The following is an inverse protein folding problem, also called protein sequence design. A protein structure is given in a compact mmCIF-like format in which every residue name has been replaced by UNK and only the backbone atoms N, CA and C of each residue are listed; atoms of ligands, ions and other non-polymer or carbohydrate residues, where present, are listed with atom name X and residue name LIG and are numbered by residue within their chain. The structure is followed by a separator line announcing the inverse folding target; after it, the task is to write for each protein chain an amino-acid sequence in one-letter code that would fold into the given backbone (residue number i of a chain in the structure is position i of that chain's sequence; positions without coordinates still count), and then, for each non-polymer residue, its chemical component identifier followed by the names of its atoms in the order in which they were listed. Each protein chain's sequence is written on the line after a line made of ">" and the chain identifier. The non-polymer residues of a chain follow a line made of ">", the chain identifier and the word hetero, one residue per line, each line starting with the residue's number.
data_IF_749864891156
#
_entry.id   IF_749864891156
#
_cell.length_a   1.000
_cell.length_b   1.000
_cell.length_c   1.000
_cell.angle_alpha   90.00
_cell.angle_beta   90.00
_cell.angle_gamma   90.00
#
_symmetry.space_group_name_H-M   'P 1'
#
loop_
_entity.id
_entity.type
_entity.pdbx_description
1 polymer ?
#
# COMPACT_ATOMS: atom_id res chain seq x y z
N UNK A 1 -81.63 -25.11 -63.29
CA UNK A 1 -80.29 -25.10 -63.13
C UNK A 1 -80.06 -24.15 -62.12
N UNK A 2 -79.65 -24.77 -60.84
CA UNK A 2 -79.14 -24.32 -59.57
C UNK A 2 -77.59 -23.97 -59.91
N UNK A 3 -77.06 -22.67 -59.39
CA UNK A 3 -76.22 -21.93 -59.27
C UNK A 3 -75.67 -21.77 -57.72
N UNK A 4 -74.75 -23.18 -57.29
CA UNK A 4 -73.98 -23.23 -55.92
C UNK A 4 -72.84 -22.00 -56.21
N UNK A 5 -72.81 -21.53 -55.34
CA UNK A 5 -72.23 -19.89 -54.77
C UNK A 5 -71.33 -20.45 -53.70
N UNK A 6 -70.18 -20.65 -54.60
CA UNK A 6 -69.04 -21.59 -53.68
C UNK A 6 -68.37 -19.99 -52.87
N UNK A 7 -69.01 -19.60 -51.45
CA UNK A 7 -68.85 -18.58 -51.23
C UNK A 7 -68.14 -18.89 -49.45
N UNK A 8 -67.65 -19.86 -49.26
CA UNK A 8 -67.13 -20.88 -48.07
C UNK A 8 -65.65 -20.37 -48.02
N UNK A 9 -65.23 -20.33 -49.07
CA UNK A 9 -63.40 -20.87 -48.94
C UNK A 9 -62.57 -19.12 -48.66
N UNK A 10 -62.96 -18.58 -49.67
CA UNK A 10 -62.40 -17.13 -49.00
C UNK A 10 -62.15 -16.69 -47.52
N UNK A 11 -63.15 -16.76 -46.75
CA UNK A 11 -63.70 -16.63 -45.67
C UNK A 11 -62.35 -16.72 -44.29
N UNK A 12 -62.16 -18.49 -44.37
CA UNK A 12 -61.07 -18.91 -43.86
C UNK A 12 -59.84 -18.83 -44.08
N UNK A 13 -59.18 -18.14 -45.53
CA UNK A 13 -58.22 -18.04 -46.05
C UNK A 13 -57.57 -16.29 -44.76
N UNK A 14 -58.97 -15.65 -45.02
CA UNK A 14 -58.75 -14.17 -44.45
C UNK A 14 -58.29 -14.27 -42.68
N UNK A 15 -59.00 -14.85 -42.11
CA UNK A 15 -58.81 -15.66 -40.86
C UNK A 15 -57.51 -16.08 -40.21
N UNK A 16 -56.68 -16.24 -41.34
CA UNK A 16 -55.43 -16.63 -41.13
C UNK A 16 -54.51 -15.81 -41.49
N UNK A 17 -55.10 -15.10 -42.02
CA UNK A 17 -53.64 -13.72 -43.15
C UNK A 17 -53.83 -12.98 -41.24
N UNK A 18 -55.05 -12.28 -41.42
CA UNK A 18 -54.96 -11.18 -40.14
C UNK A 18 -54.18 -11.60 -39.21
N UNK A 19 -53.88 -12.81 -38.69
CA UNK A 19 -52.81 -12.77 -37.81
C UNK A 19 -51.71 -13.18 -38.08
N UNK A 20 -51.02 -13.19 -39.36
CA UNK A 20 -49.81 -13.15 -39.70
C UNK A 20 -49.35 -11.64 -40.02
N UNK A 21 -50.11 -11.29 -40.84
CA UNK A 21 -49.94 -10.03 -41.26
C UNK A 21 -49.80 -8.82 -40.06
N UNK A 22 -50.53 -9.61 -38.65
CA UNK A 22 -50.26 -8.49 -37.51
C UNK A 22 -48.87 -9.21 -36.55
N UNK A 23 -48.95 -10.02 -36.81
CA UNK A 23 -47.53 -10.81 -36.30
C UNK A 23 -45.68 -9.85 -37.37
N UNK A 24 -46.47 -9.85 -38.76
CA UNK A 24 -45.06 -9.74 -39.55
C UNK A 24 -45.01 -7.53 -39.24
N UNK A 25 -46.48 -6.95 -38.99
CA UNK A 25 -45.99 -5.31 -38.45
C UNK A 25 -45.65 -5.17 -36.72
N UNK A 26 -46.06 -5.88 -36.33
CA UNK A 26 -45.40 -5.97 -35.19
C UNK A 26 -43.76 -6.39 -34.98
N UNK A 27 -43.63 -7.49 -35.50
CA UNK A 27 -41.99 -7.83 -36.17
C UNK A 27 -41.36 -6.73 -36.48
N UNK A 28 -42.20 -5.77 -37.57
CA UNK A 28 -41.26 -4.66 -38.04
C UNK A 28 -41.85 -3.48 -37.43
N UNK A 29 -42.55 -2.89 -36.74
CA UNK A 29 -41.95 -2.07 -35.68
C UNK A 29 -41.62 -2.60 -34.25
N UNK A 30 -41.07 -3.79 -34.11
CA UNK A 30 -40.39 -3.81 -33.34
C UNK A 30 -38.31 -3.85 -33.49
N UNK A 31 -38.48 -4.10 -35.15
CA UNK A 31 -37.05 -3.52 -35.73
C UNK A 31 -36.93 -2.01 -35.90
N UNK A 32 -37.65 -1.33 -36.31
CA UNK A 32 -37.49 -0.06 -36.16
C UNK A 32 -37.87 0.35 -34.89
N UNK A 33 -38.30 0.15 -33.43
CA UNK A 33 -38.33 0.66 -32.53
C UNK A 33 -36.46 0.74 -32.16
N UNK A 34 -35.91 -0.70 -32.50
CA UNK A 34 -34.68 -1.01 -31.97
C UNK A 34 -33.42 -0.48 -32.79
N UNK A 35 -33.88 0.30 -34.09
CA UNK A 35 -33.17 0.61 -35.02
C UNK A 35 -33.19 2.43 -34.29
N UNK A 36 -34.09 2.74 -33.51
CA UNK A 36 -34.03 4.33 -33.25
C UNK A 36 -33.99 4.47 -31.71
N UNK A 37 -34.22 3.21 -30.85
CA UNK A 37 -33.82 3.83 -29.55
C UNK A 37 -33.29 2.29 -28.72
N UNK A 38 -32.65 2.83 -27.72
CA UNK A 38 -31.97 1.68 -26.71
C UNK A 38 -32.35 1.73 -25.39
N UNK A 39 -32.24 0.85 -24.93
CA UNK A 39 -33.10 0.58 -23.45
C UNK A 39 -32.09 0.66 -22.57
N UNK A 40 -31.99 1.60 -21.86
CA UNK A 40 -30.74 1.51 -20.76
C UNK A 40 -31.57 2.21 -19.64
N UNK A 41 -32.45 1.59 -18.92
CA UNK A 41 -32.99 1.83 -17.51
C UNK A 41 -34.17 3.01 -18.29
N UNK A 42 -34.03 3.02 -18.76
CA UNK A 42 -35.21 3.82 -19.96
C UNK A 42 -35.11 3.62 -21.68
N UNK A 43 -36.13 4.22 -22.22
CA UNK A 43 -35.75 3.99 -23.42
C UNK A 43 -34.88 5.50 -24.06
N UNK A 44 -33.74 5.54 -24.65
CA UNK A 44 -32.67 6.40 -25.10
C UNK A 44 -32.89 6.67 -26.83
N UNK A 45 -32.64 7.38 -27.23
CA UNK A 45 -32.87 7.60 -28.76
C UNK A 45 -30.89 7.36 -29.24
N UNK A 46 -30.68 5.92 -30.25
CA UNK A 46 -29.56 6.12 -30.34
C UNK A 46 -28.32 6.86 -31.09
N UNK A 47 -29.15 8.01 -31.48
CA UNK A 47 -28.81 9.67 -31.66
C UNK A 47 -28.07 10.37 -30.64
N UNK A 48 -28.75 9.92 -29.46
CA UNK A 48 -28.41 11.22 -28.39
C UNK A 48 -27.18 11.58 -27.96
N UNK A 49 -26.58 12.64 -27.83
CA UNK A 49 -25.41 13.24 -27.87
C UNK A 49 -24.88 12.43 -26.27
N UNK A 50 -25.86 12.23 -25.39
CA UNK A 50 -25.14 11.78 -23.88
C UNK A 50 -26.97 11.06 -23.58
N UNK A 51 -26.14 9.74 -22.39
CA UNK A 51 -27.42 9.58 -21.94
C UNK A 51 -26.97 9.44 -20.27
N UNK A 52 -27.76 9.83 -19.25
CA UNK A 52 -27.42 9.98 -18.09
C UNK A 52 -28.10 8.49 -16.93
N UNK A 53 -27.31 7.49 -16.89
CA UNK A 53 -27.51 6.38 -16.11
C UNK A 53 -27.34 6.32 -14.71
N UNK A 54 -27.06 7.63 -14.26
CA UNK A 54 -26.23 7.54 -12.53
C UNK A 54 -27.82 7.80 -12.02
N UNK A 55 -27.36 7.04 -11.05
CA UNK A 55 -28.02 6.42 -9.80
C UNK A 55 -29.67 5.33 -10.67
N UNK A 56 -28.56 4.49 -11.60
CA UNK A 56 -29.71 3.40 -11.96
C UNK A 56 -28.79 2.41 -11.73
N UNK A 57 -29.32 1.00 -11.08
CA UNK A 57 -28.94 -0.38 -11.10
C UNK A 57 -28.57 -0.59 -12.36
N UNK A 58 -27.31 -0.53 -13.32
CA UNK A 58 -26.54 -0.96 -14.67
C UNK A 58 -25.35 -1.72 -14.38
N UNK A 59 -25.30 -2.84 -15.08
CA UNK A 59 -24.54 -3.95 -14.85
C UNK A 59 -23.51 -3.55 -15.85
N UNK A 60 -22.18 -3.79 -15.37
CA UNK A 60 -20.64 -3.50 -16.19
C UNK A 60 -21.28 -4.07 -17.38
N UNK A 61 -21.60 -4.95 -17.54
CA UNK A 61 -21.85 -5.61 -19.07
C UNK A 61 -22.60 -4.60 -19.78
N UNK A 62 -23.81 -4.17 -19.45
CA UNK A 62 -25.10 -3.58 -19.85
C UNK A 62 -23.67 -2.24 -20.33
N UNK A 63 -23.34 -1.61 -19.56
CA UNK A 63 -22.95 -0.35 -19.84
C UNK A 63 -21.72 -0.62 -21.06
N UNK A 64 -20.94 -1.81 -21.30
CA UNK A 64 -20.05 -1.98 -21.98
C UNK A 64 -20.60 -1.95 -23.13
N UNK A 65 -21.59 -2.87 -23.27
CA UNK A 65 -22.74 -3.28 -24.24
C UNK A 65 -23.11 -1.93 -25.06
N UNK A 66 -23.76 -0.89 -24.22
CA UNK A 66 -24.26 0.45 -24.42
C UNK A 66 -23.36 1.33 -25.67
N UNK A 67 -21.70 1.04 -24.99
CA UNK A 67 -20.60 2.12 -25.55
C UNK A 67 -20.56 1.21 -26.88
N UNK A 68 -20.65 -0.07 -27.02
CA UNK A 68 -20.23 -0.33 -28.39
C UNK A 68 -21.24 -0.19 -29.19
N UNK A 69 -22.61 0.02 -28.60
CA UNK A 69 -23.90 0.13 -29.82
C UNK A 69 -24.30 1.59 -29.54
N UNK A 70 -23.43 2.43 -29.28
CA UNK A 70 -23.12 4.16 -29.05
C UNK A 70 -22.07 4.44 -28.77
N UNK A 71 -20.68 4.34 -29.94
CA UNK A 71 -19.94 4.74 -29.95
C UNK A 71 -19.43 6.43 -29.82
N UNK A 72 -20.62 7.09 -30.31
CA UNK A 72 -20.42 8.68 -30.35
C UNK A 72 -21.35 9.45 -28.98
N UNK A 73 -21.86 8.67 -28.41
CA UNK A 73 -22.78 9.00 -26.75
C UNK A 73 -21.79 8.79 -25.88
N UNK A 74 -21.64 9.93 -25.22
CA UNK A 74 -21.39 9.81 -24.00
C UNK A 74 -22.16 9.55 -22.57
N UNK A 75 -22.09 8.51 -21.99
CA UNK A 75 -22.69 8.03 -21.28
C UNK A 75 -22.18 8.01 -19.70
N UNK A 76 -22.91 8.68 -18.98
CA UNK A 76 -22.92 8.65 -17.58
C UNK A 76 -23.11 7.13 -16.72
N UNK A 77 -22.51 7.23 -15.56
CA UNK A 77 -22.87 5.87 -14.90
C UNK A 77 -22.02 5.77 -13.34
N UNK A 78 -22.61 5.48 -12.76
CA UNK A 78 -21.97 5.45 -11.23
C UNK A 78 -21.24 4.16 -11.31
N UNK A 79 -20.02 3.93 -11.20
CA UNK A 79 -19.30 2.67 -11.38
C UNK A 79 -19.04 1.55 -10.45
N UNK A 80 -19.55 0.41 -10.16
CA UNK A 80 -19.04 -0.31 -9.07
C UNK A 80 -17.66 -0.35 -8.57
N UNK A 81 -17.28 0.49 -7.96
CA UNK A 81 -15.44 0.12 -7.49
C UNK A 81 -15.18 -0.05 -6.21
N UNK A 82 -14.31 -0.76 -5.67
CA UNK A 82 -13.64 -0.81 -3.80
C UNK A 82 -15.03 -1.12 -3.29
N UNK A 83 -15.96 -2.12 -3.35
CA UNK A 83 -17.53 -1.77 -2.62
C UNK A 83 -18.73 -0.68 -2.25
N UNK A 84 -17.86 0.39 -3.41
CA UNK A 84 -18.65 1.57 -3.28
C UNK A 84 -19.28 1.62 -4.69
N UNK A 85 -20.42 2.78 -4.66
CA UNK A 85 -20.53 2.92 -6.26
C UNK A 85 -20.82 4.49 -6.31
N UNK A 86 -19.65 4.76 -7.24
CA UNK A 86 -19.41 6.39 -7.46
C UNK A 86 -19.13 6.71 -9.05
N UNK A 87 -19.65 7.92 -9.28
CA UNK A 87 -19.89 8.84 -10.44
C UNK A 87 -18.72 8.82 -11.48
N UNK A 88 -18.80 8.29 -12.23
CA UNK A 88 -17.94 7.97 -13.49
C UNK A 88 -17.03 9.90 -13.89
N UNK A 89 -17.88 10.62 -13.37
CA UNK A 89 -16.68 12.06 -13.58
C UNK A 89 -16.01 12.24 -12.24
N UNK A 90 -15.95 11.90 -11.06
CA UNK A 90 -15.22 12.17 -10.26
C UNK A 90 -13.88 12.02 -10.47
N UNK A 91 -13.14 13.19 -10.09
CA UNK A 91 -11.77 13.38 -10.55
C UNK A 91 -10.71 12.92 -9.21
N UNK A 92 -11.27 12.15 -7.71
CA UNK A 92 -10.84 12.13 -6.59
C UNK A 92 -11.80 11.16 -6.25
N UNK A 93 -11.32 10.17 -5.97
CA UNK A 93 -11.58 8.45 -5.16
C UNK A 93 -10.85 8.14 -4.24
N UNK A 94 -11.76 7.81 -2.89
CA UNK A 94 -11.75 7.39 -1.82
C UNK A 94 -12.07 5.49 -1.72
N UNK A 95 -11.35 4.43 -2.03
CA UNK A 95 -11.56 3.48 -1.64
C UNK A 95 -11.04 2.88 -0.39
N UNK A 96 -11.50 2.23 -0.03
CA UNK A 96 -11.40 0.95 1.41
C UNK A 96 -10.64 -0.49 0.86
N UNK A 97 -11.45 -0.85 -0.04
CA UNK A 97 -10.67 -1.88 -0.99
C UNK A 97 -9.98 -1.87 -2.45
N UNK A 98 -9.18 -2.79 -2.98
CA UNK A 98 -8.64 -2.51 -4.29
C UNK A 98 -8.76 -3.77 -4.74
N UNK A 99 -9.87 -4.58 -5.75
CA UNK A 99 -9.26 -5.82 -6.04
C UNK A 99 -8.44 -5.79 -7.57
N UNK A 100 -8.48 -6.71 -8.29
CA UNK A 100 -7.60 -6.36 -9.28
C UNK A 100 -8.84 -6.22 -10.71
N UNK A 101 -10.08 -6.55 -10.43
CA UNK A 101 -11.15 -6.04 -11.30
C UNK A 101 -11.03 -4.71 -10.99
N UNK A 102 -10.92 -3.82 -10.14
CA UNK A 102 -11.35 -2.39 -9.87
C UNK A 102 -10.18 -1.78 -10.33
N UNK A 103 -8.92 -2.54 -10.48
CA UNK A 103 -7.69 -1.78 -11.16
C UNK A 103 -8.33 -1.70 -12.54
N UNK A 104 -8.64 -2.53 -13.31
CA UNK A 104 -9.43 -2.16 -14.41
C UNK A 104 -10.42 -1.42 -14.77
N UNK A 105 -11.41 -1.51 -13.44
CA UNK A 105 -12.69 -0.47 -13.63
C UNK A 105 -12.12 1.11 -13.45
N UNK A 106 -11.09 1.52 -13.33
CA UNK A 106 -10.65 2.96 -13.21
C UNK A 106 -10.34 3.20 -14.77
N UNK A 107 -10.32 2.92 -15.50
CA UNK A 107 -10.60 3.21 -16.88
C UNK A 107 -11.77 3.70 -17.09
N UNK A 108 -12.93 3.46 -16.15
CA UNK A 108 -14.35 4.37 -16.60
C UNK A 108 -14.03 6.03 -16.04
N UNK A 109 -13.13 6.17 -15.29
CA UNK A 109 -13.08 7.40 -15.10
C UNK A 109 -12.09 8.71 -15.33
N UNK A 110 -12.82 9.02 -16.49
CA UNK A 110 -11.72 9.74 -17.85
C UNK A 110 -11.11 10.67 -17.09
N UNK A 111 -11.85 11.25 -15.92
CA UNK A 111 -11.39 12.58 -15.14
C UNK A 111 -10.42 12.31 -14.10
N UNK A 112 -10.14 11.21 -13.60
CA UNK A 112 -9.92 11.14 -12.12
C UNK A 112 -8.12 10.96 -12.14
N UNK A 113 -7.82 11.86 -11.05
CA UNK A 113 -6.82 12.45 -10.95
C UNK A 113 -5.92 12.45 -9.58
N UNK A 114 -6.69 11.66 -8.70
CA UNK A 114 -6.51 11.48 -7.39
C UNK A 114 -7.00 10.25 -6.77
N UNK A 115 -6.39 9.32 -6.41
CA UNK A 115 -6.87 7.87 -6.02
C UNK A 115 -6.39 7.72 -4.38
N UNK A 116 -7.11 7.66 -3.36
CA UNK A 116 -7.13 7.50 -2.07
C UNK A 116 -6.93 6.14 -1.55
N UNK A 117 -5.96 5.55 -1.42
CA UNK A 117 -5.74 3.37 -1.09
C UNK A 117 -5.38 3.58 0.56
N UNK A 118 -5.22 5.02 1.32
CA UNK A 118 -4.32 4.75 2.89
C UNK A 118 -5.30 4.06 3.58
N UNK A 119 -6.86 3.77 3.45
CA UNK A 119 -7.68 2.64 4.33
C UNK A 119 -7.78 1.57 3.81
N UNK A 120 -7.48 1.15 2.71
CA UNK A 120 -7.26 -0.04 1.78
C UNK A 120 -6.19 -0.65 2.02
N UNK A 121 -6.26 -2.39 1.82
CA UNK A 121 -5.61 -3.42 2.56
C UNK A 121 -4.67 -3.64 0.87
N UNK A 122 -3.63 -2.72 0.17
CA UNK A 122 -3.63 -3.05 -0.49
C UNK A 122 -2.08 -3.67 -0.38
N UNK A 123 -1.45 -4.86 -1.49
CA UNK A 123 -0.34 -5.61 -1.63
C UNK A 123 0.50 -4.64 -2.22
N UNK A 124 1.83 -4.51 -1.93
CA UNK A 124 2.94 -3.49 -2.90
C UNK A 124 2.54 -3.85 -4.74
N UNK A 125 2.55 -5.17 -4.64
CA UNK A 125 2.77 -5.55 -6.30
C UNK A 125 1.58 -4.78 -7.25
N UNK A 126 0.10 -5.03 -6.27
CA UNK A 126 -1.56 -4.47 -6.85
C UNK A 126 -0.72 -2.83 -6.63
N UNK A 127 -0.62 -1.83 -5.93
CA UNK A 127 -0.20 -0.63 -6.00
C UNK A 127 0.77 -0.58 -6.77
N UNK A 128 1.82 -1.14 -7.53
CA UNK A 128 2.85 -0.96 -8.44
C UNK A 128 2.20 -1.68 -9.97
N UNK A 129 1.04 -2.00 -10.06
CA UNK A 129 0.06 -2.38 -11.16
C UNK A 129 -0.61 -1.43 -11.17
N UNK A 130 -1.35 -0.70 -10.56
CA UNK A 130 -2.06 0.77 -11.09
C UNK A 130 -1.14 1.80 -11.32
N UNK A 131 0.45 1.82 -10.52
CA UNK A 131 1.03 2.78 -11.83
C UNK A 131 1.25 2.39 -12.45
N UNK A 132 1.81 1.33 -12.54
CA UNK A 132 1.94 0.87 -13.98
C UNK A 132 0.82 1.24 -15.29
N UNK A 133 -0.56 0.79 -14.94
CA UNK A 133 -1.97 1.03 -15.66
C UNK A 133 -1.89 2.48 -15.94
N UNK A 134 -1.66 3.42 -14.44
CA UNK A 134 -2.33 4.88 -14.60
C UNK A 134 -1.24 5.71 -14.40
N UNK A 135 -0.07 6.18 -15.05
CA UNK A 135 1.37 6.86 -14.72
C UNK A 135 0.96 8.24 -14.14
N UNK A 136 -0.61 8.76 -14.95
CA UNK A 136 -0.81 10.52 -14.53
C UNK A 136 -1.39 10.31 -13.41
N UNK A 137 -2.21 9.07 -12.69
CA UNK A 137 -2.83 9.25 -11.25
C UNK A 137 -1.82 9.42 -9.90
N UNK A 138 -2.36 10.55 -9.01
CA UNK A 138 -1.72 10.84 -8.08
C UNK A 138 -2.46 9.42 -7.09
N UNK A 139 -1.77 8.54 -6.63
CA UNK A 139 -2.24 7.37 -5.88
C UNK A 139 -1.50 7.84 -4.13
N UNK A 140 -2.27 7.85 -3.68
CA UNK A 140 -1.69 8.05 -2.10
C UNK A 140 -2.02 6.26 -1.59
N UNK A 141 -0.96 5.73 -0.80
CA UNK A 141 -1.16 4.20 -0.46
C UNK A 141 -0.36 4.14 1.32
N UNK A 142 -1.15 3.52 2.13
CA UNK A 142 -0.24 3.03 3.31
C UNK A 142 0.61 1.88 2.95
N UNK A 143 2.14 2.08 3.38
CA UNK A 143 3.01 1.22 3.42
C UNK A 143 2.60 0.19 4.71
N UNK A 144 2.66 -0.99 4.39
CA UNK A 144 3.04 -1.93 5.05
C UNK A 144 4.15 -2.37 5.87
N UNK A 145 4.74 -2.25 7.07
CA UNK A 145 6.16 -1.97 7.32
C UNK A 145 5.81 -3.09 8.39
N UNK A 146 6.41 -4.09 9.07
CA UNK A 146 5.84 -5.14 10.61
C UNK A 146 4.23 -5.05 10.63
N UNK A 147 3.68 -4.73 11.60
CA UNK A 147 2.56 -4.80 12.08
C UNK A 147 1.90 -3.30 11.95
N UNK A 148 2.29 -2.25 11.13
CA UNK A 148 1.83 -0.73 11.14
C UNK A 148 1.27 -0.61 9.65
N UNK A 149 0.97 0.30 9.61
CA UNK A 149 0.79 1.12 7.91
C UNK A 149 1.31 2.42 7.74
N UNK A 150 2.10 2.53 7.07
CA UNK A 150 2.59 4.09 7.04
C UNK A 150 1.76 5.09 5.64
N UNK A 151 1.52 6.08 5.58
CA UNK A 151 0.71 7.15 4.01
C UNK A 151 2.54 7.17 3.57
N UNK A 152 2.53 6.95 2.32
CA UNK A 152 3.29 6.74 1.44
C UNK A 152 3.93 8.28 1.70
N UNK A 153 3.34 9.49 1.82
CA UNK A 153 3.62 10.89 1.80
C UNK A 153 4.05 10.84 3.30
N UNK A 154 4.42 10.13 4.52
CA UNK A 154 4.41 10.52 5.78
C UNK A 154 6.10 10.89 5.47
N UNK A 155 6.38 12.13 6.67
CA UNK A 155 7.94 12.77 6.72
C UNK A 155 8.72 11.51 7.84
N UNK A 156 8.10 11.21 9.02
CA UNK A 156 8.56 10.61 9.54
C UNK A 156 7.63 9.41 10.48
N UNK A 157 7.85 8.45 10.46
CA UNK A 157 7.15 7.30 11.29
C UNK A 157 8.52 6.86 12.53
N UNK A 158 7.35 5.67 13.32
CA UNK A 158 7.67 5.49 14.03
C UNK A 158 7.69 3.43 14.10
N UNK A 159 9.03 2.83 13.81
CA UNK A 159 9.12 1.75 13.88
C UNK A 159 8.85 0.70 14.91
N UNK A 160 8.14 -0.31 14.97
CA UNK A 160 8.46 -1.10 16.50
C UNK A 160 8.89 -2.59 16.61
N UNK A 161 8.28 -3.19 15.06
CA UNK A 161 9.04 -4.22 13.93
C UNK A 161 9.22 -4.27 12.86
N UNK A 162 9.94 -4.88 12.11
CA UNK A 162 10.12 -5.16 10.78
C UNK A 162 11.45 -5.87 10.55
N UNK A 163 11.21 -6.47 9.10
CA UNK A 163 12.62 -7.80 8.50
C UNK A 163 13.49 -6.93 7.28
N UNK A 164 14.31 -7.52 7.42
CA UNK A 164 15.39 -7.48 6.08
C UNK A 164 14.93 -7.61 4.86
N UNK A 165 13.21 -8.45 5.11
CA UNK A 165 12.70 -8.32 3.72
C UNK A 165 11.85 -7.44 3.08
N UNK A 166 11.81 -6.13 4.03
CA UNK A 166 10.70 -5.52 3.96
C UNK A 166 11.57 -4.22 3.77
N UNK A 167 13.04 -3.99 3.96
CA UNK A 167 13.53 -3.25 3.51
C UNK A 167 13.05 -2.41 1.53
N UNK A 168 12.93 -2.98 0.60
CA UNK A 168 12.42 -2.51 -0.25
C UNK A 168 11.10 -1.62 -0.25
N UNK A 169 10.80 -2.29 0.61
CA UNK A 169 9.08 -1.06 0.86
C UNK A 169 9.62 -0.01 1.21
N UNK A 170 10.38 0.66 1.77
CA UNK A 170 11.20 1.91 1.95
C UNK A 170 11.28 2.76 0.73
N UNK A 171 11.36 1.90 -0.57
CA UNK A 171 11.58 3.01 -1.38
C UNK A 171 9.99 3.79 -1.75
N UNK A 172 8.84 3.02 -1.64
CA UNK A 172 7.44 4.13 -1.63
C UNK A 172 7.24 4.66 -1.06
N UNK A 173 8.21 5.34 0.27
CA UNK A 173 8.14 6.62 0.65
C UNK A 173 8.15 8.04 -0.08
N UNK A 174 7.59 8.73 -0.37
CA UNK A 174 8.18 10.06 -1.14
C UNK A 174 8.79 11.12 -1.03
N UNK A 175 8.50 11.25 0.76
CA UNK A 175 8.87 12.53 1.93
C UNK A 175 9.94 12.08 2.70
N UNK A 176 9.68 10.71 3.42
CA UNK A 176 10.63 10.35 4.38
C UNK A 176 11.91 11.03 5.02
N UNK A 177 11.57 11.34 6.18
CA UNK A 177 13.05 11.81 6.50
C UNK A 177 13.79 11.28 7.97
N UNK A 178 13.14 10.94 8.58
CA UNK A 178 13.16 9.96 9.71
C UNK A 178 12.50 9.10 10.51
N UNK A 179 13.22 8.14 10.84
CA UNK A 179 12.39 7.27 11.68
C UNK A 179 12.70 6.60 12.96
N UNK A 180 11.78 6.39 13.97
CA UNK A 180 12.08 6.88 15.54
C UNK A 180 12.10 5.02 15.77
N UNK A 181 12.87 4.35 16.05
CA UNK A 181 12.64 2.82 16.15
C UNK A 181 13.36 2.71 17.22
N UNK A 182 13.26 3.53 18.56
CA UNK A 182 13.53 3.09 19.90
C UNK A 182 13.30 2.25 20.87
N UNK A 183 11.51 1.62 20.09
CA UNK A 183 10.99 0.31 20.75
C UNK A 183 11.56 -0.73 19.93
N UNK A 184 11.70 -0.83 18.78
CA UNK A 184 12.55 -1.57 17.83
C UNK A 184 13.83 -2.19 18.04
N UNK A 185 13.45 -3.95 18.20
CA UNK A 185 14.59 -5.13 19.13
C UNK A 185 15.21 -5.53 17.51
N UNK A 186 14.89 -5.33 16.33
CA UNK A 186 15.34 -5.71 15.32
C UNK A 186 17.02 -4.74 14.48
N UNK A 187 17.67 -5.17 15.84
CA UNK A 187 18.45 -4.63 15.42
C UNK A 187 19.53 -4.67 13.02
N UNK A 188 19.40 -6.22 13.51
CA UNK A 188 20.04 -6.35 11.84
C UNK A 188 19.03 -5.33 10.86
N UNK A 189 17.90 -5.40 10.51
CA UNK A 189 17.15 -4.98 9.89
C UNK A 189 17.50 -3.33 9.91
N UNK A 190 17.76 -2.89 11.20
CA UNK A 190 17.80 -1.44 11.58
C UNK A 190 19.45 -0.73 11.06
N UNK A 191 20.37 -1.79 11.10
CA UNK A 191 21.95 -1.46 10.49
C UNK A 191 21.64 -1.77 8.64
N UNK A 192 20.57 -2.43 8.39
CA UNK A 192 20.38 -2.84 7.15
C UNK A 192 19.89 -1.69 6.71
N UNK A 193 18.89 -0.84 6.93
CA UNK A 193 18.02 -0.10 6.64
C UNK A 193 18.83 1.31 6.53
N UNK A 194 19.69 1.59 7.72
CA UNK A 194 21.13 2.84 7.85
C UNK A 194 21.74 2.59 6.60
N UNK A 195 22.06 1.38 6.29
CA UNK A 195 23.17 0.98 5.03
C UNK A 195 22.79 1.41 3.63
N UNK A 196 21.57 0.87 4.24
CA UNK A 196 20.64 1.11 2.77
C UNK A 196 20.18 2.94 2.35
N UNK A 197 19.57 3.25 3.09
CA UNK A 197 19.05 4.85 3.23
C UNK A 197 20.04 5.85 3.96
N UNK A 198 21.47 6.27 4.12
CA UNK A 198 22.24 7.35 4.92
C UNK A 198 22.01 8.35 4.94
N UNK A 199 20.82 8.54 4.17
CA UNK A 199 20.27 10.16 4.49
C UNK A 199 18.88 10.10 5.08
N UNK A 200 18.31 8.63 5.70
CA UNK A 200 17.28 8.46 6.79
C UNK A 200 17.81 8.91 8.11
N UNK A 201 17.12 9.96 8.96
CA UNK A 201 17.40 10.11 10.14
C UNK A 201 17.18 9.05 11.14
N UNK A 202 17.80 8.20 11.37
CA UNK A 202 17.24 6.70 12.00
C UNK A 202 17.87 6.72 13.50
N UNK A 203 16.83 6.48 14.47
CA UNK A 203 16.95 6.24 15.92
C UNK A 203 16.68 5.50 16.41
N UNK A 204 17.81 4.55 16.92
CA UNK A 204 17.35 3.63 18.10
C UNK A 204 17.89 3.36 19.04
N UNK A 205 17.52 2.52 20.12
CA UNK A 205 18.22 2.30 21.49
C UNK A 205 18.46 0.72 21.85
N UNK A 206 19.60 0.94 22.35
CA UNK A 206 20.30 -0.58 22.49
C UNK A 206 20.23 -0.89 24.37
N UNK A 207 19.79 -1.74 24.83
CA UNK A 207 19.12 -2.22 26.15
C UNK A 207 20.58 -2.61 26.88
N UNK A 208 21.63 -2.05 28.07
CA UNK A 208 22.48 -2.85 28.44
C UNK A 208 22.33 -2.98 29.48
N UNK A 209 22.29 -3.97 30.28
CA UNK A 209 22.06 -3.88 31.89
C UNK A 209 20.91 -3.16 31.94
N UNK A 210 20.44 -2.51 33.04
CA UNK A 210 19.77 -1.89 33.58
C UNK A 210 19.13 -0.25 32.55
N UNK A 211 20.49 -0.02 31.53
CA UNK A 211 20.62 0.96 30.57
C UNK A 211 20.28 0.87 29.24
N UNK A 212 19.22 2.19 29.04
CA UNK A 212 18.90 1.81 27.38
C UNK A 212 20.25 3.01 26.68
N UNK A 213 20.77 2.43 25.47
CA UNK A 213 21.67 3.79 24.65
C UNK A 213 21.20 4.01 23.62
N UNK A 214 21.03 5.21 23.46
CA UNK A 214 20.97 5.36 21.93
C UNK A 214 22.27 4.73 21.05
N UNK A 215 21.63 4.80 20.07
CA UNK A 215 22.70 4.14 18.92
C UNK A 215 24.11 5.09 18.53
N UNK A 216 23.24 6.51 18.66
CA UNK A 216 24.77 7.86 18.55
C UNK A 216 25.22 7.78 19.81
N UNK A 217 25.11 7.02 20.80
CA UNK A 217 26.16 7.49 22.03
C UNK A 217 27.42 6.89 21.61
N UNK A 218 28.16 8.12 22.30
CA UNK A 218 29.77 8.23 21.83
C UNK A 218 29.97 7.29 23.70
N UNK A 219 29.52 7.42 24.64
CA UNK A 219 30.16 7.30 26.02
C UNK A 219 29.43 5.90 26.72
N UNK A 220 29.45 4.86 27.04
CA UNK A 220 29.14 3.85 27.28
C UNK A 220 29.22 4.03 28.92
N UNK A 221 28.41 3.66 29.67
CA UNK A 221 28.56 3.80 31.03
C UNK A 221 28.17 2.24 31.69
N UNK A 222 29.37 1.53 31.89
CA UNK A 222 28.45 -0.31 32.06
C UNK A 222 28.60 -0.15 34.21
N UNK A 223 27.43 0.25 34.52
CA UNK A 223 27.47 0.11 36.08
C UNK A 223 26.65 -1.41 36.47
N UNK A 224 26.61 -2.32 36.02
CA UNK A 224 25.84 -3.50 36.11
C UNK A 224 26.95 -4.43 35.95
N UNK A 225 28.03 -4.91 37.08
CA UNK A 225 29.07 -6.16 37.21
C UNK A 225 28.51 -7.23 37.20
N UNK A 226 27.09 -7.75 36.80
CA UNK A 226 26.70 -8.92 35.82
C UNK A 226 26.36 -8.94 34.64
N UNK A 227 26.75 -7.69 33.72
CA UNK A 227 26.87 -7.71 32.56
C UNK A 227 27.87 -8.70 32.21
N UNK A 228 28.06 -9.78 30.99
CA UNK A 228 29.16 -10.67 30.91
C UNK A 228 29.68 -10.07 29.39
N UNK A 229 30.68 -10.17 28.95
CA UNK A 229 31.50 -9.82 27.96
C UNK A 229 30.49 -10.23 26.92
N UNK A 230 30.04 -10.81 26.63
CA UNK A 230 29.31 -11.40 25.37
C UNK A 230 27.72 -10.63 25.46
N UNK A 231 27.16 -10.10 26.06
CA UNK A 231 26.32 -9.08 26.12
C UNK A 231 26.68 -7.71 25.93
N UNK A 232 27.56 -7.68 26.56
CA UNK A 232 28.79 -6.13 26.05
C UNK A 232 28.75 -6.47 24.32
N UNK A 233 29.31 -7.21 23.93
CA UNK A 233 29.85 -7.21 22.77
C UNK A 233 28.78 -7.63 21.74
N UNK A 234 27.38 -8.05 21.96
CA UNK A 234 26.36 -7.69 20.97
C UNK A 234 26.15 -6.31 21.18
N UNK A 235 25.68 -5.91 22.26
CA UNK A 235 25.23 -4.34 21.93
C UNK A 235 26.25 -3.67 21.49
N UNK A 236 27.91 -3.65 21.52
CA UNK A 236 28.22 -2.56 20.71
C UNK A 236 28.39 -3.33 19.50
N UNK A 237 27.96 -4.06 18.79
CA UNK A 237 27.38 -4.34 17.16
C UNK A 237 26.46 -3.49 17.03
N UNK A 238 25.66 -3.28 17.95
CA UNK A 238 24.20 -2.50 17.30
C UNK A 238 24.90 -0.78 17.69
N UNK A 239 25.33 -0.58 18.52
CA UNK A 239 25.82 1.17 18.95
C UNK A 239 27.33 1.43 17.84
N UNK A 240 26.80 2.21 16.92
CA UNK A 240 28.26 1.96 15.99
C UNK A 240 28.59 3.78 16.20
N UNK A 241 28.02 4.48 17.12
CA UNK A 241 29.31 5.42 17.18
C UNK A 241 29.82 5.40 18.73
N UNK A 242 29.81 4.03 19.42
CA UNK A 242 29.94 4.07 20.70
C UNK A 242 32.01 4.18 20.83
N UNK A 243 32.80 5.56 21.43
CA UNK A 243 33.74 5.37 21.35
C UNK A 243 34.58 5.10 22.78
N UNK A 244 34.18 4.92 23.97
CA UNK A 244 34.43 5.17 25.24
C UNK A 244 33.38 3.79 25.60
N UNK A 245 33.88 2.99 26.68
CA UNK A 245 33.24 2.07 27.38
C UNK A 245 33.97 1.75 28.67
N UNK A 246 33.27 2.30 30.01
CA UNK A 246 33.75 2.56 30.93
C UNK A 246 32.88 1.59 32.23
N UNK A 247 33.72 0.83 32.62
CA UNK A 247 33.30 0.08 34.03
C UNK A 247 33.81 0.75 35.08
N UNK A 248 32.96 1.26 36.90
CA UNK A 248 33.33 1.69 37.69
C UNK A 248 34.05 0.49 38.77
N UNK A 249 33.44 -0.91 38.22
CA UNK A 249 34.43 -2.09 38.53
C UNK A 249 33.98 -3.52 37.26
N UNK A 250 35.02 -4.08 37.04
CA UNK A 250 34.88 -5.13 36.21
C UNK A 250 35.49 -6.10 36.51
N UNK A 251 35.02 -7.25 36.75
CA UNK A 251 35.32 -8.48 37.63
C UNK A 251 35.52 -9.61 35.83
N UNK A 252 36.17 -9.04 34.92
CA UNK A 252 36.22 -9.78 33.59
C UNK A 252 38.28 -9.96 33.68
N UNK A 253 38.46 -11.46 33.13
CA UNK A 253 40.03 -11.58 33.28
C UNK A 253 40.52 -11.01 32.20
N UNK A 254 41.97 -11.03 32.14
CA UNK A 254 42.43 -9.96 31.26
C UNK A 254 42.24 -10.89 29.40
N UNK A 255 42.55 -12.13 29.89
CA UNK A 255 41.72 -12.40 28.26
C UNK A 255 40.92 -11.82 27.69
N UNK A 256 39.30 -11.88 28.67
CA UNK A 256 38.42 -11.15 28.12
C UNK A 256 38.11 -10.13 27.74
N UNK A 257 39.02 -9.02 28.68
CA UNK A 257 39.04 -7.89 28.23
C UNK A 257 40.19 -7.79 27.11
N UNK A 258 41.27 -8.39 26.59
CA UNK A 258 42.05 -8.26 25.33
C UNK A 258 41.17 -8.73 24.68
N UNK A 259 40.39 -9.34 24.43
CA UNK A 259 39.55 -10.21 23.14
C UNK A 259 38.53 -8.60 22.72
N UNK A 260 37.55 -8.53 23.67
CA UNK A 260 36.76 -7.00 23.41
C UNK A 260 37.72 -6.14 22.72
N UNK A 261 38.71 -5.48 23.13
CA UNK A 261 40.16 -4.83 22.32
C UNK A 261 40.30 -5.49 20.96
N UNK A 262 40.25 -6.54 20.80
CA UNK A 262 40.92 -6.83 19.63
C UNK A 262 39.57 -6.83 18.54
N UNK A 263 38.27 -6.86 19.03
CA UNK A 263 37.69 -7.21 18.06
C UNK A 263 36.79 -5.92 18.16
N UNK A 264 36.71 -4.79 18.89
CA UNK A 264 36.59 -3.29 18.58
C UNK A 264 37.87 -2.44 19.00
N UNK A 265 39.03 -2.47 18.05
CA UNK A 265 40.00 -1.13 17.98
C UNK A 265 39.47 0.05 17.58
N UNK A 266 38.67 0.56 17.48
CA UNK A 266 37.96 2.11 17.60
C UNK A 266 37.48 2.36 19.00
N UNK A 267 37.05 1.39 19.86
CA UNK A 267 36.75 1.80 20.97
C UNK A 267 37.71 1.16 22.29
N UNK A 268 37.39 2.96 23.08
CA UNK A 268 38.16 2.65 24.30
C UNK A 268 37.45 2.08 25.40
N UNK A 269 38.54 0.99 26.14
CA UNK A 269 38.02 0.88 27.14
C UNK A 269 38.52 1.01 28.42
N UNK A 270 37.66 1.42 29.11
CA UNK A 270 38.31 2.31 30.56
C UNK A 270 37.51 0.79 32.09
N UNK A 271 38.42 0.73 32.15
CA UNK A 271 38.39 -0.27 34.01
C UNK A 271 38.85 -0.11 34.89
N UNK A 272 38.27 0.02 36.50
CA UNK A 272 39.46 0.20 37.23
C UNK A 272 40.74 -0.91 37.07
N UNK A 273 41.92 -0.31 37.50
CA UNK A 273 43.47 -0.82 37.60
C UNK A 273 43.64 -0.54 39.27
N UNK A 274 44.47 -1.77 40.19
CA UNK A 274 44.89 -1.54 41.51
C UNK A 274 46.08 -0.89 41.32
N UNK A 275 46.22 -0.10 41.69
CA UNK A 275 47.78 0.44 41.74
C UNK A 275 48.03 0.59 43.16
N UNK A 276 49.56 -0.34 43.99
CA UNK A 276 49.81 0.38 45.66
C UNK A 276 48.33 0.30 46.36
N UNK A 277 47.25 -0.24 46.27
CA UNK A 277 46.22 -0.67 46.92
C UNK A 277 44.84 0.29 46.85
N UNK A 278 45.56 1.49 45.90
CA UNK A 278 44.30 2.22 45.33
C UNK A 278 43.55 2.08 44.32
N UNK A 279 42.73 2.39 43.52
CA UNK A 279 41.61 2.18 42.31
C UNK A 279 41.94 3.64 41.46
N UNK A 280 42.54 3.27 40.17
CA UNK A 280 42.35 4.33 39.09
C UNK A 280 41.87 3.78 38.03
N UNK A 281 41.19 4.62 36.57
CA UNK A 281 40.37 4.47 35.88
C UNK A 281 41.70 3.96 34.57
N UNK A 282 42.24 3.32 34.02
CA UNK A 282 43.01 2.27 32.82
C UNK A 282 43.60 3.69 32.04
N UNK A 283 42.62 4.54 31.64
CA UNK A 283 43.15 5.55 30.93
C UNK A 283 44.01 6.43 31.80
N UNK A 284 44.38 6.56 33.01
CA UNK A 284 44.82 7.28 34.03
C UNK A 284 46.30 7.48 33.45
N UNK A 285 46.70 8.79 32.94
CA UNK A 285 47.76 9.25 32.59
C UNK A 285 49.11 9.31 33.76
N UNK A 286 48.78 10.07 34.42
CA UNK A 286 49.57 10.39 35.91
C UNK A 286 49.18 10.41 37.04
N UNK A 287 49.59 9.58 37.71
CA UNK A 287 49.66 9.01 39.32
C UNK A 287 50.10 10.60 40.46
N UNK A 288 49.05 11.04 40.99
CA UNK A 288 49.58 11.83 41.79
C UNK A 288 49.72 11.17 43.49
#
# INVERSE_FOLDING_TARGET
>A
MSKHTDTGRAGKKLWILIPVIAVLIIAAALVWLNSVYVYAGGLHRRDSAQIDLRGKSISEERYLSLREQLPDCKIYWDVPIGGAVIDCESTAIVLTSLTEEDVARLAFFPALAELDLTAADVSPERFDAVRAAYPALSVRWSIPIGASRYPSDAESITLTDFTVSELPLFDYFTALRSADARGCACYDALLALREKYPALKLEWQVPLGSTEYLDSATEIAVDDISITPDALREALRYLPAAQTVSFPACPWSETEKNALRAEFPAVAFVWPVAIFGDTYPSDTAELS
#
